data_IF_016773655980
#
_entry.id   IF_016773655980
#
_cell.length_a   1.000
_cell.length_b   1.000
_cell.length_c   1.000
_cell.angle_alpha   90.00
_cell.angle_beta   90.00
_cell.angle_gamma   90.00
#
_symmetry.space_group_name_H-M   'P 1'
#
loop_
_entity.id
_entity.type
_entity.pdbx_description
1 polymer ?
#
# COMPACT_ATOMS: atom_id res chain seq x y z
N UNK A 1 -5.82 -20.27 -25.70
CA UNK A 1 -6.53 -20.16 -24.00
C UNK A 1 -6.05 -18.96 -22.98
N UNK A 2 -4.72 -19.48 -22.41
CA UNK A 2 -4.41 -18.72 -21.12
C UNK A 2 -2.96 -17.37 -21.97
N UNK A 3 -3.03 -17.28 -22.93
CA UNK A 3 -2.02 -16.03 -23.06
C UNK A 3 -2.51 -14.80 -23.55
N UNK A 4 -4.15 -15.18 -24.09
CA UNK A 4 -5.46 -13.74 -24.44
C UNK A 4 -5.98 -13.73 -22.77
N UNK A 5 -5.76 -14.53 -21.82
CA UNK A 5 -6.56 -14.27 -20.55
C UNK A 5 -5.33 -13.26 -19.83
N UNK A 6 -3.74 -13.72 -19.86
CA UNK A 6 -2.83 -12.75 -19.11
C UNK A 6 -2.55 -11.41 -20.53
N UNK A 7 -2.78 -11.62 -21.52
CA UNK A 7 -2.86 -10.38 -22.46
C UNK A 7 -4.25 -9.02 -21.62
N UNK A 8 -5.19 -9.83 -21.73
CA UNK A 8 -6.35 -8.79 -20.67
C UNK A 8 -6.17 -8.28 -19.73
N UNK A 9 -5.12 -9.40 -18.96
CA UNK A 9 -5.06 -9.07 -17.06
C UNK A 9 -4.33 -7.74 -17.32
N UNK A 10 -2.95 -7.84 -18.28
CA UNK A 10 -1.84 -6.75 -18.23
C UNK A 10 -2.93 -5.58 -19.02
N UNK A 11 -3.56 -5.60 -19.86
CA UNK A 11 -4.34 -4.22 -20.07
C UNK A 11 -5.11 -3.92 -18.70
N UNK A 12 -5.59 -4.70 -18.37
CA UNK A 12 -6.97 -4.11 -16.92
C UNK A 12 -5.47 -3.48 -16.02
N UNK A 13 -4.57 -3.93 -15.56
CA UNK A 13 -3.33 -3.46 -15.04
C UNK A 13 -2.64 -2.37 -15.55
N UNK A 14 -3.12 -2.41 -16.30
CA UNK A 14 -2.59 -1.04 -17.00
C UNK A 14 -2.81 0.31 -16.96
N UNK A 15 -4.33 -0.10 -17.76
CA UNK A 15 -5.22 1.23 -17.68
C UNK A 15 -6.49 1.03 -16.55
N UNK A 16 -6.64 0.20 -15.64
CA UNK A 16 -6.95 0.32 -14.29
C UNK A 16 -6.25 0.76 -13.40
N UNK A 17 -5.97 -0.20 -12.50
CA UNK A 17 -5.12 -0.47 -11.61
C UNK A 17 -3.49 0.73 -11.60
N UNK A 18 -2.52 0.78 -12.47
CA UNK A 18 -1.69 1.28 -12.62
C UNK A 18 -2.24 2.53 -12.82
N UNK A 19 -2.89 3.37 -13.61
CA UNK A 19 -3.42 4.70 -13.42
C UNK A 19 -3.89 5.31 -12.77
N UNK A 20 -5.20 4.69 -11.62
CA UNK A 20 -5.41 5.03 -10.63
C UNK A 20 -4.25 5.22 -9.52
N UNK A 21 -3.45 4.34 -9.20
CA UNK A 21 -2.13 4.21 -8.66
C UNK A 21 -1.40 5.53 -8.60
N UNK A 22 -1.34 6.12 -10.47
CA UNK A 22 -0.63 7.41 -10.21
C UNK A 22 -1.31 8.33 -10.31
N UNK A 23 -2.77 8.56 -10.82
CA UNK A 23 -3.34 9.58 -9.79
C UNK A 23 -3.23 10.17 -8.64
N UNK A 24 -3.63 8.90 -7.85
CA UNK A 24 -3.60 8.78 -5.81
C UNK A 24 -2.27 9.12 -5.71
N UNK A 25 -0.64 9.25 -6.50
CA UNK A 25 0.02 9.06 -6.39
C UNK A 25 1.04 10.69 -6.61
N UNK A 26 0.41 11.55 -7.38
CA UNK A 26 0.37 13.18 -7.45
C UNK A 26 -0.51 14.07 -6.85
N UNK A 27 -1.44 13.47 -6.74
CA UNK A 27 -2.56 14.08 -5.89
C UNK A 27 -2.14 14.19 -3.83
N UNK A 28 -1.61 13.23 -3.72
CA UNK A 28 -1.41 12.91 -2.59
C UNK A 28 -0.37 14.25 -1.84
N UNK A 29 0.74 14.51 -2.46
CA UNK A 29 1.35 16.07 -2.37
C UNK A 29 0.75 16.84 -2.65
N UNK A 30 0.01 17.07 -3.39
CA UNK A 30 -0.81 18.03 -3.93
C UNK A 30 -1.75 18.78 -2.62
N UNK A 31 -2.20 18.00 -1.90
CA UNK A 31 -3.23 18.27 -0.68
C UNK A 31 -2.45 18.83 0.36
N UNK A 32 -1.29 18.83 0.27
CA UNK A 32 -0.21 19.58 1.33
C UNK A 32 0.74 20.70 1.07
N UNK A 33 1.07 20.52 -0.35
CA UNK A 33 2.16 21.18 -1.19
C UNK A 33 1.37 22.22 -2.28
N UNK A 34 2.66 23.52 -2.23
CA UNK A 34 1.92 24.02 -3.47
C UNK A 34 2.56 23.20 -4.69
N UNK A 35 1.88 22.32 -5.22
CA UNK A 35 2.30 21.87 -6.91
C UNK A 35 1.65 23.04 -8.31
N UNK A 36 1.99 22.09 -9.05
CA UNK A 36 1.37 22.39 -10.55
C UNK A 36 -0.08 22.33 -10.71
N UNK A 37 -0.58 21.40 -9.85
CA UNK A 37 -1.97 21.18 -9.72
C UNK A 37 -2.73 22.56 -9.86
N UNK A 38 -4.18 22.69 -10.38
CA UNK A 38 -4.97 23.71 -9.99
C UNK A 38 -5.62 23.33 -8.50
N UNK A 39 -5.42 24.48 -8.01
CA UNK A 39 -6.21 24.67 -6.68
C UNK A 39 -5.65 24.17 -5.35
N UNK A 40 -4.01 23.81 -5.88
CA UNK A 40 -2.84 23.17 -4.85
C UNK A 40 -2.79 24.45 -3.80
N UNK A 41 -2.28 24.42 -2.23
CA UNK A 41 -2.67 23.35 -1.33
C UNK A 41 -3.92 23.14 -0.93
N UNK A 42 -4.56 21.60 -1.13
CA UNK A 42 -6.34 21.85 -0.47
C UNK A 42 -6.19 21.87 1.24
N UNK A 43 -5.11 21.70 1.93
CA UNK A 43 -4.93 21.92 3.33
C UNK A 43 -4.14 22.45 3.91
N UNK A 44 -3.81 23.11 4.77
CA UNK A 44 -2.63 23.58 5.77
C UNK A 44 -1.91 22.27 5.92
N UNK A 45 -0.67 22.90 5.39
CA UNK A 45 0.68 21.94 5.81
C UNK A 45 0.87 20.98 6.78
N UNK A 46 0.49 21.83 8.40
CA UNK A 46 0.59 20.97 9.51
C UNK A 46 -1.05 19.79 9.53
N UNK A 47 -1.70 19.94 9.16
CA UNK A 47 -2.96 19.02 9.08
C UNK A 47 -3.22 18.07 7.89
N UNK A 48 -2.98 18.35 6.88
CA UNK A 48 -1.89 17.87 5.37
C UNK A 48 -1.07 16.70 5.73
N UNK A 49 -0.27 16.64 6.02
CA UNK A 49 0.82 16.17 6.45
C UNK A 49 0.46 14.87 7.04
N UNK A 50 0.25 15.52 8.30
CA UNK A 50 -1.00 14.39 9.28
C UNK A 50 -1.70 13.67 8.70
N UNK A 51 -2.63 13.82 8.07
CA UNK A 51 -3.52 13.24 7.54
C UNK A 51 -3.14 11.96 6.20
N UNK A 52 -2.15 12.66 5.54
CA UNK A 52 -1.63 11.75 4.50
C UNK A 52 -0.65 10.67 5.36
N UNK A 53 0.06 10.87 6.37
CA UNK A 53 1.24 9.92 7.00
C UNK A 53 -0.08 8.60 8.01
N UNK A 54 -1.11 9.24 8.18
CA UNK A 54 -2.14 8.19 8.88
C UNK A 54 -2.62 7.49 7.77
N UNK A 55 -3.41 8.30 6.55
CA UNK A 55 -3.70 7.28 5.74
C UNK A 55 -2.63 6.38 5.08
N UNK A 56 -1.34 6.88 4.83
CA UNK A 56 -0.20 5.76 4.15
C UNK A 56 -0.23 4.37 5.12
N UNK A 57 -0.21 4.84 6.59
CA UNK A 57 -0.01 4.06 7.32
C UNK A 57 -1.41 2.86 7.26
N UNK A 58 -2.37 3.26 7.41
CA UNK A 58 -3.22 2.71 7.00
C UNK A 58 -3.53 1.86 5.52
N UNK A 59 -3.43 2.31 4.88
CA UNK A 59 -3.11 1.44 3.20
C UNK A 59 -2.18 0.63 3.51
N UNK A 60 -0.92 1.04 3.83
CA UNK A 60 0.03 -0.15 4.25
C UNK A 60 -0.36 -1.60 4.93
N UNK A 61 -0.95 -1.17 5.94
CA UNK A 61 -1.31 -2.32 6.89
C UNK A 61 -2.37 -3.23 6.21
N UNK A 62 -3.22 -2.39 5.50
CA UNK A 62 -4.56 -3.20 4.56
C UNK A 62 -3.80 -3.56 3.61
N UNK A 63 -2.56 -3.01 2.84
CA UNK A 63 -1.93 -3.75 1.27
C UNK A 63 -1.77 -4.81 1.78
N UNK A 64 -0.97 -4.78 2.60
CA UNK A 64 0.05 -6.32 3.31
C UNK A 64 -0.94 -6.95 3.89
N UNK A 65 -2.21 -6.95 4.59
CA UNK A 65 -3.33 -7.85 5.30
C UNK A 65 -4.26 -8.72 3.96
N UNK A 66 -4.13 -7.78 3.33
CA UNK A 66 -5.36 -8.48 1.86
C UNK A 66 -4.21 -8.94 0.85
N UNK A 67 -2.68 -9.38 1.12
CA UNK A 67 -1.62 -9.87 0.37
C UNK A 67 -2.32 -11.31 0.30
N UNK A 68 -2.69 -12.31 -0.46
CA UNK A 68 -3.27 -13.95 -0.42
C UNK A 68 -2.13 -14.17 -0.48
N UNK A 69 -0.59 -14.03 -0.91
CA UNK A 69 0.59 -15.13 -1.13
C UNK A 69 1.63 -15.03 0.25
N UNK A 70 0.78 -13.56 1.26
CA UNK A 70 1.42 -13.19 2.79
C UNK A 70 0.78 -14.44 3.40
N UNK A 71 -0.25 -14.88 3.29
CA UNK A 71 -1.42 -15.79 3.76
C UNK A 71 -1.09 -17.08 3.28
N UNK A 72 -0.53 -17.50 2.20
CA UNK A 72 -0.37 -18.63 1.93
C UNK A 72 1.14 -18.99 2.73
N UNK A 73 2.30 -18.09 2.54
CA UNK A 73 3.48 -18.44 2.92
C UNK A 73 3.64 -18.77 4.36
N UNK A 74 2.57 -17.74 5.38
CA UNK A 74 2.41 -17.66 6.47
C UNK A 74 2.02 -19.52 7.35
N UNK A 75 0.92 -19.75 6.44
CA UNK A 75 0.80 -21.65 6.14
C UNK A 75 1.67 -22.27 6.40
N UNK A 76 2.92 -22.39 5.35
CA UNK A 76 4.17 -23.07 5.15
C UNK A 76 4.92 -22.89 6.45
N UNK A 77 4.93 -21.47 6.81
CA UNK A 77 5.88 -21.57 7.85
C UNK A 77 5.24 -22.14 8.74
N UNK A 78 4.20 -21.79 9.68
CA UNK A 78 3.36 -22.22 10.69
C UNK A 78 3.84 -24.09 10.51
N UNK A 79 3.22 -24.38 9.20
CA UNK A 79 3.75 -26.24 9.18
C UNK A 79 5.34 -26.55 9.35
N UNK A 80 6.08 -25.98 8.88
CA UNK A 80 6.97 -25.92 8.79
C UNK A 80 7.68 -25.95 10.90
N UNK A 81 7.21 -25.07 11.64
CA UNK A 81 7.20 -24.74 12.73
C UNK A 81 6.74 -25.25 13.73
N UNK A 82 6.20 -26.61 13.24
CA UNK A 82 5.15 -27.45 14.44
C UNK A 82 4.22 -26.89 14.86
N UNK A 83 3.53 -25.32 14.70
CA UNK A 83 2.38 -24.63 15.11
C UNK A 83 3.53 -23.47 15.77
N UNK A 84 4.55 -23.86 16.22
CA UNK A 84 5.35 -22.58 17.26
C UNK A 84 5.12 -21.11 16.73
N UNK A 85 5.07 -21.16 15.46
CA UNK A 85 4.51 -19.59 14.97
C UNK A 85 3.43 -19.88 13.59
N UNK A 86 2.49 -18.59 14.83
CA UNK A 86 0.86 -19.02 13.63
C UNK A 86 1.28 -17.65 12.52
N UNK A 87 0.54 -18.40 11.84
CA UNK A 87 0.02 -17.41 10.71
C UNK A 87 -0.42 -16.41 10.65
N UNK A 88 -1.24 -16.00 11.74
CA UNK A 88 -1.94 -14.48 12.20
C UNK A 88 -0.44 -13.58 13.13
N UNK A 89 0.34 -14.54 13.53
CA UNK A 89 1.74 -13.43 14.54
C UNK A 89 2.71 -13.35 13.21
N UNK A 90 2.61 -13.64 12.06
CA UNK A 90 3.43 -13.69 11.22
C UNK A 90 2.49 -12.01 10.62
N UNK A 91 1.67 -12.69 9.93
CA UNK A 91 1.10 -11.51 9.09
C UNK A 91 0.86 -10.07 9.92
N UNK A 92 0.26 -10.34 10.90
CA UNK A 92 0.52 -8.84 12.21
C UNK A 92 1.87 -8.36 11.97
N UNK A 93 3.17 -9.17 12.41
CA UNK A 93 4.42 -8.45 12.90
C UNK A 93 4.61 -8.01 11.16
N UNK A 94 4.34 -8.28 10.45
CA UNK A 94 4.93 -7.95 9.15
C UNK A 94 3.85 -6.48 8.72
N UNK A 95 2.03 -6.42 8.59
CA UNK A 95 1.80 -5.05 8.54
C UNK A 95 1.86 -4.33 9.33
N UNK A 96 2.58 -4.37 10.72
CA UNK A 96 2.88 -3.23 11.51
C UNK A 96 4.49 -2.66 10.69
N UNK A 97 5.25 -3.25 10.94
CA UNK A 97 6.85 -2.85 10.29
C UNK A 97 6.51 -2.34 8.97
N UNK A 98 5.63 -2.88 7.79
CA UNK A 98 5.31 -2.67 6.95
C UNK A 98 4.53 -0.94 6.65
N UNK A 99 3.66 -0.93 7.84
CA UNK A 99 2.71 0.03 8.10
C UNK A 99 3.57 0.99 8.39
N UNK A 100 4.66 1.21 9.45
CA UNK A 100 5.74 2.12 10.00
C UNK A 100 6.67 2.45 9.19
N UNK A 101 7.11 1.72 8.34
CA UNK A 101 8.44 1.78 7.34
C UNK A 101 7.53 3.10 6.08
N UNK A 102 6.71 2.61 5.65
CA UNK A 102 5.69 3.11 4.71
C UNK A 102 5.54 4.87 5.19
N UNK A 103 5.62 4.56 6.22
CA UNK A 103 5.31 5.94 6.89
C UNK A 103 6.58 7.10 7.23
N UNK A 104 8.20 6.13 7.92
CA UNK A 104 8.97 7.31 8.07
C UNK A 104 9.66 7.63 6.39
N UNK A 105 9.51 6.29 5.19
CA UNK A 105 9.75 6.68 4.12
C UNK A 105 8.85 7.83 3.30
N UNK A 106 7.45 8.05 3.59
CA UNK A 106 7.11 9.05 3.09
C UNK A 106 7.26 10.72 4.28
N UNK A 107 8.30 10.21 5.18
CA UNK A 107 8.53 11.54 6.37
C UNK A 107 9.57 12.02 5.40
N UNK A 108 10.32 11.40 4.43
CA UNK A 108 11.14 11.87 2.92
C UNK A 108 10.64 13.13 2.04
N UNK A 109 9.35 12.81 1.85
CA UNK A 109 8.75 13.39 0.75
C UNK A 109 8.08 14.71 1.15
#
# INVERSE_FOLDING_TARGET
ESQAGMMLFNIGLTYGFTALGNESGELLPASFLATQTPGAPLYAYGPGVTIVMVTVFVLGFLATRAEPALRVMGRTVESLSEGRFTTSMLIYTVCVGVACGMVVGSAKI
#
